data_IF_329405811096
#
_entry.id   IF_329405811096
#
_cell.length_a   1.000
_cell.length_b   1.000
_cell.length_c   1.000
_cell.angle_alpha   90.00
_cell.angle_beta   90.00
_cell.angle_gamma   90.00
#
_symmetry.space_group_name_H-M   'P 1'
#
loop_
_entity.id
_entity.type
_entity.pdbx_description
1 polymer ?
#
# COMPACT_ATOMS: atom_id res chain seq x y z
N UNK A 1 23.44 -13.41 -4.06
CA UNK A 1 23.59 -13.91 -2.49
C UNK A 1 22.85 -12.99 -1.99
N UNK A 2 21.93 -13.41 -1.52
CA UNK A 2 20.63 -12.84 -0.39
C UNK A 2 21.13 -13.17 0.66
N UNK A 3 21.45 -12.22 1.41
CA UNK A 3 21.71 -12.78 2.79
C UNK A 3 20.93 -12.73 3.63
N UNK A 4 20.29 -13.86 4.23
CA UNK A 4 19.22 -14.23 4.81
C UNK A 4 19.47 -13.75 6.16
N UNK A 5 18.40 -12.46 6.04
CA UNK A 5 18.19 -11.58 7.38
C UNK A 5 17.04 -12.24 8.19
N UNK A 6 17.52 -13.70 8.80
CA UNK A 6 17.48 -14.60 10.03
C UNK A 6 17.75 -13.23 10.66
N UNK A 7 17.21 -11.96 11.41
CA UNK A 7 17.63 -11.69 12.13
C UNK A 7 16.32 -12.45 13.67
N UNK A 8 17.11 -13.83 13.96
CA UNK A 8 16.62 -14.39 15.24
C UNK A 8 17.44 -14.01 16.35
N UNK A 9 18.20 -13.13 15.95
CA UNK A 9 18.33 -12.50 17.66
C UNK A 9 17.64 -11.68 18.23
N UNK A 10 17.48 -12.00 18.98
CA UNK A 10 16.46 -10.74 19.98
C UNK A 10 16.02 -8.89 20.10
N UNK A 11 16.21 -8.39 18.73
CA UNK A 11 16.23 -7.30 18.79
C UNK A 11 14.42 -7.73 17.98
N UNK A 12 13.56 -6.85 18.97
CA UNK A 12 12.26 -7.13 18.39
C UNK A 12 11.87 -6.21 17.10
N UNK A 13 10.61 -6.69 16.66
CA UNK A 13 9.89 -5.60 15.22
C UNK A 13 10.00 -4.17 15.15
N UNK A 14 11.37 -4.34 14.01
CA UNK A 14 11.50 -3.04 13.32
C UNK A 14 10.62 -2.63 12.23
N UNK A 15 9.97 -3.08 11.67
CA UNK A 15 9.68 -3.08 9.77
C UNK A 15 8.81 -1.89 9.70
N UNK A 16 8.44 -1.14 10.53
CA UNK A 16 7.61 -0.09 10.51
C UNK A 16 8.13 0.93 11.32
N UNK A 17 7.37 2.40 10.88
CA UNK A 17 8.01 3.36 12.46
C UNK A 17 7.18 3.51 13.34
N UNK A 18 6.35 2.28 14.12
CA UNK A 18 5.81 2.10 15.08
C UNK A 18 7.17 1.56 16.13
N UNK A 19 8.12 1.31 15.49
CA UNK A 19 9.08 0.38 16.37
C UNK A 19 9.01 -0.10 17.69
N UNK A 20 7.46 -0.99 17.31
CA UNK A 20 7.17 -1.77 18.54
C UNK A 20 7.94 -2.56 19.31
N UNK A 21 9.20 -2.93 18.91
CA UNK A 21 10.17 -3.90 19.24
C UNK A 21 9.62 -5.16 19.90
N UNK A 22 8.36 -5.68 19.48
CA UNK A 22 8.22 -7.14 20.19
C UNK A 22 8.64 -8.31 19.46
N UNK A 23 8.87 -9.39 20.15
CA UNK A 23 8.69 -10.46 19.06
C UNK A 23 7.78 -11.22 18.52
N UNK A 24 8.21 -11.08 17.21
CA UNK A 24 6.41 -11.33 16.59
C UNK A 24 6.25 -12.68 16.33
N UNK A 25 7.15 -13.39 17.34
CA UNK A 25 7.10 -15.48 17.56
C UNK A 25 6.00 -15.52 18.19
N UNK A 26 6.15 -14.76 19.40
CA UNK A 26 5.66 -15.30 20.67
C UNK A 26 4.52 -13.73 20.72
N UNK A 27 4.14 -12.75 20.13
CA UNK A 27 3.55 -11.82 20.28
C UNK A 27 2.82 -10.70 19.12
N UNK A 28 2.15 -10.03 19.32
CA UNK A 28 1.75 -9.30 18.13
C UNK A 28 1.84 -7.81 18.01
N UNK A 29 2.30 -7.26 16.93
CA UNK A 29 2.74 -5.70 17.06
C UNK A 29 1.48 -4.57 17.03
N UNK A 30 2.00 -3.24 17.08
CA UNK A 30 1.12 -2.27 16.79
C UNK A 30 -0.02 -3.12 15.54
N UNK A 31 0.35 -3.42 14.82
CA UNK A 31 -0.19 -4.08 13.30
C UNK A 31 -1.46 -5.05 13.57
N UNK A 32 -1.34 -5.54 15.15
CA UNK A 32 -2.26 -6.46 16.04
C UNK A 32 -1.48 -8.02 14.74
N UNK A 33 0.06 -8.13 14.42
CA UNK A 33 -0.12 -9.25 13.66
C UNK A 33 1.28 -9.88 14.13
N UNK A 34 1.25 -11.17 14.59
CA UNK A 34 2.17 -12.15 14.47
C UNK A 34 3.31 -12.28 12.96
N UNK A 35 4.29 -12.67 13.23
CA UNK A 35 5.23 -12.79 11.77
C UNK A 35 4.46 -13.67 10.78
N UNK A 36 3.53 -14.67 11.01
CA UNK A 36 2.70 -15.49 10.29
C UNK A 36 1.86 -14.41 9.03
N UNK A 37 2.12 -14.91 7.99
CA UNK A 37 0.88 -14.45 7.03
C UNK A 37 -0.63 -14.52 7.18
N UNK A 38 -0.79 -13.50 7.01
CA UNK A 38 -2.75 -13.53 7.36
C UNK A 38 -3.16 -12.56 6.29
N UNK A 39 -3.65 -13.44 5.14
CA UNK A 39 -4.64 -12.49 3.90
C UNK A 39 -5.80 -12.86 4.32
N UNK A 40 -6.73 -11.16 4.43
CA UNK A 40 -8.20 -11.06 4.82
C UNK A 40 -9.18 -11.54 2.91
N UNK A 41 -8.46 -11.15 2.18
CA UNK A 41 -9.16 -11.24 0.78
C UNK A 41 -7.94 -11.25 -0.24
N UNK A 42 -8.39 -12.12 -1.36
CA UNK A 42 -7.62 -12.30 -2.78
C UNK A 42 -8.70 -12.51 -3.99
N UNK A 43 -8.39 -11.64 -4.72
CA UNK A 43 -9.62 -11.55 -5.79
C UNK A 43 -9.04 -10.42 -6.81
N UNK A 44 -9.82 -10.69 -7.61
CA UNK A 44 -9.97 -9.28 -8.63
C UNK A 44 -10.26 -8.22 -8.15
N UNK A 45 -10.16 -6.61 -8.01
CA UNK A 45 -10.71 -5.59 -7.49
C UNK A 45 -10.53 -4.37 -9.22
N UNK A 46 -12.26 -4.12 -9.18
CA UNK A 46 -12.38 -3.21 -10.25
C UNK A 46 -12.03 -1.70 -9.94
N UNK A 47 -12.08 -1.40 -8.47
CA UNK A 47 -12.10 0.16 -8.07
C UNK A 47 -11.18 0.76 -7.39
N UNK A 48 -10.19 0.04 -8.64
CA UNK A 48 -8.48 1.00 -8.11
C UNK A 48 -8.53 2.23 -9.09
N UNK A 49 -7.03 3.05 -8.87
CA UNK A 49 -6.94 3.75 -10.30
C UNK A 49 -7.80 2.79 -11.70
N UNK A 50 -7.68 4.36 -12.38
CA UNK A 50 -8.22 3.82 -13.78
C UNK A 50 -7.16 3.19 -14.67
N UNK A 51 -5.33 3.35 -14.30
CA UNK A 51 -4.25 3.06 -14.57
C UNK A 51 -3.95 1.82 -13.92
N UNK A 52 -4.29 1.76 -13.08
CA UNK A 52 -4.28 -0.14 -12.37
C UNK A 52 -5.05 -0.73 -12.28
N UNK A 53 -6.31 -0.85 -12.69
CA UNK A 53 -7.72 -1.67 -12.62
C UNK A 53 -7.90 -2.12 -14.19
N UNK A 54 -7.79 -1.08 -14.76
CA UNK A 54 -8.30 -1.22 -16.33
C UNK A 54 -9.87 -1.87 -16.43
N UNK A 55 -9.89 -2.44 -16.89
CA UNK A 55 -11.51 -2.97 -18.28
C UNK A 55 -11.46 -4.19 -17.03
N UNK A 56 -10.13 -4.89 -16.69
CA UNK A 56 -9.63 -6.32 -15.98
C UNK A 56 -10.05 -6.78 -14.42
N UNK A 57 -9.30 -5.80 -13.99
CA UNK A 57 -9.41 -5.53 -12.44
C UNK A 57 -7.99 -5.67 -12.39
N UNK A 58 -7.56 -4.84 -11.03
CA UNK A 58 -6.38 -5.25 -10.21
C UNK A 58 -6.90 -6.33 -9.55
N UNK A 59 -5.44 -7.29 -9.45
CA UNK A 59 -5.68 -8.75 -8.73
C UNK A 59 -4.58 -8.36 -7.53
N UNK A 60 -5.94 -7.63 -6.27
CA UNK A 60 -5.61 -7.32 -4.92
C UNK A 60 -5.76 -8.44 -4.09
N UNK A 61 -4.05 -8.34 -3.17
CA UNK A 61 -4.14 -8.91 -2.11
C UNK A 61 -4.32 -8.10 -0.76
N UNK A 62 -4.93 -8.46 0.01
CA UNK A 62 -5.35 -7.67 1.28
C UNK A 62 -4.95 -8.47 2.26
N UNK A 63 -3.83 -7.76 3.29
CA UNK A 63 -3.00 -7.95 4.05
C UNK A 63 -4.10 -7.75 5.43
N UNK A 64 -4.11 -9.24 6.39
CA UNK A 64 -4.79 -8.63 7.71
C UNK A 64 -3.72 -7.84 8.26
N UNK A 65 -4.50 -6.77 9.49
CA UNK A 65 -3.52 -5.88 10.79
C UNK A 65 -3.45 -4.80 9.65
N UNK A 66 -2.72 -4.09 10.44
CA UNK A 66 -2.31 -2.46 9.53
C UNK A 66 -1.20 -1.75 10.62
N UNK A 67 -0.40 -1.17 10.54
CA UNK A 67 0.89 -0.65 11.06
C UNK A 67 0.31 1.03 11.18
N UNK A 68 -0.97 1.55 10.73
CA UNK A 68 -1.25 2.96 11.00
C UNK A 68 -2.57 2.77 11.65
N UNK A 69 -3.90 2.60 11.14
CA UNK A 69 -5.27 2.09 11.94
C UNK A 69 -5.97 3.47 12.13
N UNK A 70 -6.19 3.94 10.84
CA UNK A 70 -6.97 5.11 10.98
C UNK A 70 -8.03 5.15 11.86
N UNK A 71 -8.59 5.86 12.26
CA UNK A 71 -10.51 6.06 12.68
C UNK A 71 -10.88 5.91 12.04
N UNK A 72 -10.85 6.23 10.48
CA UNK A 72 -11.89 6.35 9.09
C UNK A 72 -11.40 5.64 8.21
N UNK A 73 -10.91 4.35 8.74
CA UNK A 73 -10.73 3.60 7.99
C UNK A 73 -11.90 2.43 7.57
N UNK A 74 -11.90 2.85 5.61
CA UNK A 74 -13.06 2.15 5.05
C UNK A 74 -12.78 0.19 5.61
N UNK A 75 -11.43 -0.40 5.56
CA UNK A 75 -11.16 -1.78 5.75
C UNK A 75 -10.91 -2.20 7.24
N UNK A 76 -11.81 -1.04 8.13
CA UNK A 76 -11.51 -1.32 9.72
C UNK A 76 -11.88 -2.63 10.44
N UNK A 77 -12.17 -3.98 9.74
CA UNK A 77 -12.34 -5.01 9.94
C UNK A 77 -10.94 -5.82 9.66
N UNK A 78 -10.54 -5.90 8.70
CA UNK A 78 -9.32 -6.03 8.14
C UNK A 78 -8.51 -5.36 9.01
N UNK A 79 -8.14 -3.94 8.75
CA UNK A 79 -6.78 -3.72 9.57
C UNK A 79 -7.07 -3.36 11.14
N UNK A 80 -8.34 -4.11 11.42
CA UNK A 80 -8.32 -4.56 13.07
C UNK A 80 -7.78 -6.35 13.08
N UNK A 81 -7.24 -7.07 12.63
CA UNK A 81 -7.08 -8.16 12.04
C UNK A 81 -8.39 -9.24 12.85
N UNK A 82 -9.46 -8.51 12.02
CA UNK A 82 -10.46 -9.99 12.97
C UNK A 82 -10.92 -10.78 11.53
N UNK A 83 -10.44 -10.45 10.35
CA UNK A 83 -10.62 -11.19 8.86
C UNK A 83 -9.52 -11.74 9.05
N UNK A 84 -9.52 -12.85 8.32
CA UNK A 84 -8.35 -13.35 6.97
C UNK A 84 -7.93 -15.05 7.44
N UNK A 85 -7.27 -15.85 6.59
CA UNK A 85 -6.73 -17.04 6.76
C UNK A 85 -5.23 -16.22 6.94
N UNK A 86 -4.52 -17.61 7.81
CA UNK A 86 -3.05 -17.96 7.85
C UNK A 86 -2.79 -18.12 6.49
N UNK A 87 -1.68 -18.11 6.04
CA UNK A 87 -1.12 -18.70 4.77
C UNK A 87 0.38 -18.71 5.15
N UNK A 88 1.19 -19.70 3.74
CA UNK A 88 2.31 -19.88 3.72
C UNK A 88 3.02 -18.83 2.48
N UNK A 89 4.38 -19.02 2.63
CA UNK A 89 5.03 -18.01 1.36
C UNK A 89 4.63 -18.12 0.22
N UNK A 90 4.89 -19.84 -0.21
CA UNK A 90 4.38 -20.91 -0.94
C UNK A 90 2.81 -20.11 -1.64
N UNK A 91 2.38 -20.73 -0.01
CA UNK A 91 0.36 -20.59 -1.00
C UNK A 91 0.29 -18.56 -1.08
N UNK A 92 1.05 -17.47 -0.96
CA UNK A 92 0.62 -16.38 -1.56
C UNK A 92 1.08 -16.46 -2.95
N UNK A 93 2.47 -16.97 -3.05
CA UNK A 93 3.08 -16.84 -4.60
C UNK A 93 1.80 -17.98 -5.24
N UNK A 94 1.17 -18.98 -5.32
CA UNK A 94 0.22 -19.26 -5.70
C UNK A 94 -0.87 -18.94 -5.82
N UNK A 95 -1.24 -17.61 -5.00
CA UNK A 95 -2.26 -16.57 -4.91
C UNK A 95 -2.09 -15.90 -6.47
N UNK A 96 -0.85 -15.33 -6.50
CA UNK A 96 0.04 -13.92 -7.40
C UNK A 96 -0.66 -15.19 -8.28
N UNK A 97 0.60 -15.85 -8.91
CA UNK A 97 -0.05 -16.85 -10.04
C UNK A 97 -2.06 -16.95 -11.07
N UNK A 98 -2.33 -17.31 -9.57
CA UNK A 98 -4.27 -17.61 -9.61
C UNK A 98 -4.39 -16.24 -10.01
N UNK A 99 -3.90 -15.26 -10.11
CA UNK A 99 -4.76 -13.72 -10.13
C UNK A 99 -4.38 -13.90 -11.14
N UNK A 100 -3.48 -13.64 -11.82
CA UNK A 100 -2.60 -12.96 -13.17
C UNK A 100 -2.97 -14.51 -14.16
N UNK A 101 -3.11 -15.56 -13.71
CA UNK A 101 -4.18 -16.74 -14.71
C UNK A 101 -5.29 -15.88 -14.72
N UNK A 102 -6.24 -15.52 -13.92
CA UNK A 102 -7.91 -14.96 -14.02
C UNK A 102 -7.25 -13.51 -14.67
N UNK A 103 -6.95 -13.54 -15.45
CA UNK A 103 -5.99 -12.17 -16.18
C UNK A 103 -6.24 -10.59 -15.35
N UNK A 104 -5.71 -10.68 -14.17
CA UNK A 104 -5.64 -9.63 -13.60
C UNK A 104 -4.78 -8.55 -14.62
N UNK A 105 -4.68 -7.46 -14.88
CA UNK A 105 -3.60 -6.20 -14.93
C UNK A 105 -2.43 -5.94 -14.16
N UNK A 106 -2.26 -6.43 -12.58
CA UNK A 106 -1.59 -6.74 -12.07
C UNK A 106 -1.43 -7.18 -10.20
N UNK A 107 -0.27 -7.66 -10.02
CA UNK A 107 -1.00 -7.85 -8.63
C UNK A 107 -0.43 -6.84 -7.30
N UNK A 108 -1.71 -6.70 -6.66
CA UNK A 108 -1.59 -5.40 -5.78
C UNK A 108 -2.17 -5.62 -4.32
N UNK A 109 -0.93 -5.33 -3.73
CA UNK A 109 -0.40 -5.65 -2.83
C UNK A 109 -0.82 -4.66 -1.54
N UNK A 110 -2.22 -4.68 -0.70
CA UNK A 110 -2.72 -4.28 -0.19
C UNK A 110 -2.02 -4.26 1.79
N UNK A 111 -1.88 -2.85 2.12
CA UNK A 111 -1.26 -2.92 3.36
C UNK A 111 -0.40 -4.61 3.88
N UNK A 112 1.10 -4.25 3.06
CA UNK A 112 1.61 -5.38 3.11
C UNK A 112 2.77 -4.86 3.91
N UNK A 113 3.37 -3.76 4.27
CA UNK A 113 4.27 -3.32 4.97
C UNK A 113 4.89 -4.54 6.20
N UNK A 114 4.27 -4.65 7.20
CA UNK A 114 4.35 -5.62 8.30
C UNK A 114 4.73 -7.03 7.67
N UNK A 115 4.92 -7.50 6.41
CA UNK A 115 5.07 -8.85 6.43
C UNK A 115 5.69 -8.89 4.94
N UNK A 116 6.50 -7.57 4.74
CA UNK A 116 7.94 -7.24 3.63
C UNK A 116 8.86 -8.06 3.69
N UNK A 117 9.31 -9.08 4.06
CA UNK A 117 10.38 -9.98 4.11
C UNK A 117 9.86 -10.88 3.46
N UNK A 118 8.26 -12.03 4.29
CA UNK A 118 7.89 -12.33 3.80
C UNK A 118 7.04 -12.44 2.19
N UNK A 119 6.75 -11.52 1.93
CA UNK A 119 6.63 -11.02 0.28
C UNK A 119 7.21 -11.00 -0.42
N UNK A 120 8.19 -10.47 -0.61
CA UNK A 120 9.63 -10.31 -1.49
C UNK A 120 9.76 -11.58 -1.30
N UNK A 121 10.22 -12.79 -0.25
CA UNK A 121 10.55 -14.04 -1.28
C UNK A 121 9.20 -14.76 -1.76
N UNK A 122 8.05 -14.31 -1.46
CA UNK A 122 6.66 -14.90 -2.15
C UNK A 122 6.85 -14.04 -3.52
N UNK A 123 7.51 -13.27 -3.83
CA UNK A 123 7.58 -12.33 -5.12
C UNK A 123 8.48 -13.23 -6.04
N UNK A 124 9.51 -13.54 -5.48
CA UNK A 124 10.95 -13.93 -5.72
C UNK A 124 10.14 -15.35 -6.58
N UNK A 125 9.71 -16.26 -5.63
CA UNK A 125 9.26 -17.69 -6.12
C UNK A 125 8.37 -17.66 -7.21
N UNK A 126 7.17 -16.69 -7.51
CA UNK A 126 6.25 -15.97 -8.35
C UNK A 126 6.99 -15.82 -9.40
N UNK A 127 7.76 -15.03 -9.61
CA UNK A 127 8.67 -14.33 -10.72
C UNK A 127 9.46 -15.72 -11.31
N UNK A 128 9.91 -16.43 -10.55
CA UNK A 128 10.42 -18.02 -11.39
C UNK A 128 9.61 -18.52 -11.59
N UNK A 129 8.40 -18.93 -11.29
CA UNK A 129 7.15 -19.26 -11.34
C UNK A 129 6.12 -18.89 -12.86
N UNK A 130 6.84 -17.84 -13.26
CA UNK A 130 6.53 -17.16 -14.34
C UNK A 130 5.49 -16.12 -14.25
N UNK A 131 5.52 -15.41 -12.93
CA UNK A 131 5.04 -14.03 -12.87
C UNK A 131 5.50 -12.79 -13.62
N UNK A 132 4.75 -12.22 -14.45
CA UNK A 132 5.08 -11.36 -15.33
C UNK A 132 4.28 -10.52 -15.21
N UNK A 133 3.31 -9.65 -14.64
CA UNK A 133 2.05 -8.89 -14.62
C UNK A 133 2.52 -7.93 -13.69
N UNK A 134 2.61 -6.76 -13.61
CA UNK A 134 3.34 -5.37 -12.71
C UNK A 134 2.83 -6.28 -11.10
N UNK A 135 3.44 -5.34 -10.68
CA UNK A 135 3.90 -5.78 -8.72
C UNK A 135 3.23 -4.19 -8.63
N UNK A 136 2.46 -3.81 -7.66
CA UNK A 136 1.66 -2.68 -7.07
C UNK A 136 1.76 -2.75 -5.63
N UNK A 137 2.56 -1.77 -4.90
CA UNK A 137 2.75 -1.92 -3.59
C UNK A 137 1.64 -0.62 -2.60
N UNK A 138 0.53 -1.01 -2.36
CA UNK A 138 -0.54 0.05 -1.90
C UNK A 138 -0.49 -0.15 -0.47
N UNK A 139 -0.08 0.92 -0.29
CA UNK A 139 0.52 1.76 1.26
C UNK A 139 -0.24 2.88 1.71
N UNK A 140 -0.05 2.89 3.32
CA UNK A 140 -0.55 4.27 3.98
C UNK A 140 0.76 5.15 3.95
N UNK A 141 1.75 4.92 3.35
CA UNK A 141 3.36 5.92 3.35
C UNK A 141 3.69 6.00 4.67
N UNK A 142 3.25 5.10 5.60
CA UNK A 142 3.77 4.79 6.82
C UNK A 142 5.10 3.77 7.12
N UNK A 143 5.96 4.29 6.22
CA UNK A 143 6.87 3.27 6.09
C UNK A 143 8.62 3.52 6.52
N UNK A 144 9.05 2.54 6.93
CA UNK A 144 10.74 2.77 7.49
C UNK A 144 11.18 2.15 5.96
N UNK A 145 12.26 3.38 5.44
CA UNK A 145 13.14 3.15 3.80
C UNK A 145 13.91 2.44 4.21
N UNK A 146 14.30 1.24 4.86
CA UNK A 146 15.12 0.09 4.85
C UNK A 146 14.23 -1.08 4.44
N UNK A 147 12.79 -0.90 4.78
CA UNK A 147 11.84 -1.83 4.73
C UNK A 147 11.41 -1.86 2.90
N UNK A 148 11.13 -0.23 2.79
CA UNK A 148 10.85 -0.55 1.48
C UNK A 148 12.27 -1.32 0.89
N UNK A 149 13.62 -0.97 1.16
CA UNK A 149 14.80 -1.19 0.27
C UNK A 149 14.55 -2.78 -0.10
N UNK A 150 14.20 -3.83 0.70
CA UNK A 150 13.81 -5.00 0.58
C UNK A 150 12.82 -5.39 -0.60
N UNK A 151 12.11 -4.05 -1.30
CA UNK A 151 11.32 -4.27 -2.35
C UNK A 151 11.43 -3.72 -3.55
N UNK A 152 12.89 -3.40 -3.00
CA UNK A 152 13.95 -2.70 -4.49
C UNK A 152 13.92 -3.82 -5.72
N UNK A 153 13.25 -3.53 -6.86
CA UNK A 153 13.31 -4.48 -8.01
C UNK A 153 12.65 -5.44 -7.71
N UNK A 154 11.60 -5.60 -6.93
CA UNK A 154 10.38 -6.52 -6.75
C UNK A 154 9.14 -6.06 -7.04
N UNK A 155 8.84 -4.50 -6.95
CA UNK A 155 7.82 -3.62 -6.86
C UNK A 155 7.83 -3.26 -8.12
N UNK A 156 7.12 -2.47 -9.19
CA UNK A 156 6.96 -1.60 -10.49
C UNK A 156 6.37 -0.79 -10.18
N UNK A 157 5.19 -0.98 -9.06
CA UNK A 157 3.99 0.87 -9.19
C UNK A 157 3.85 0.71 -7.42
N UNK A 158 4.37 1.88 -6.90
CA UNK A 158 3.91 2.10 -5.36
C UNK A 158 2.17 3.19 -5.71
N UNK A 159 2.08 2.78 -4.75
CA UNK A 159 0.31 3.60 -4.72
C UNK A 159 0.30 4.08 -3.02
N UNK A 160 1.21 4.87 -2.83
CA UNK A 160 1.12 5.50 -1.30
C UNK A 160 -0.13 6.40 -1.17
N UNK A 161 -1.21 6.10 -0.11
CA UNK A 161 -1.65 7.36 0.34
C UNK A 161 -0.98 8.20 1.18
N UNK A 162 -1.14 9.47 0.63
CA UNK A 162 0.04 10.49 1.47
C UNK A 162 -1.11 11.48 2.51
N UNK A 163 -1.23 11.02 3.72
CA UNK A 163 -2.49 11.23 4.62
C UNK A 163 -2.41 12.78 5.18
N UNK A 164 -1.22 13.18 5.62
CA UNK A 164 -1.45 14.62 6.30
C UNK A 164 0.20 15.76 6.17
N UNK A 165 -0.10 16.39 6.01
CA UNK A 165 1.14 17.22 6.43
C UNK A 165 1.59 17.94 8.00
N UNK A 166 0.04 17.85 8.49
CA UNK A 166 -0.08 17.96 9.96
C UNK A 166 0.08 17.28 11.12
N UNK A 167 1.05 16.70 11.82
CA UNK A 167 1.30 15.84 12.80
C UNK A 167 0.38 15.61 14.21
N UNK A 168 -0.19 16.83 14.35
CA UNK A 168 -1.28 16.73 15.21
C UNK A 168 -2.31 16.12 14.56
N UNK A 169 -2.82 16.42 13.43
CA UNK A 169 -4.38 15.89 12.71
C UNK A 169 -3.56 13.89 12.59
N UNK A 170 -2.56 13.83 11.96
CA UNK A 170 -1.97 12.62 12.19
C UNK A 170 -2.24 11.74 13.81
N UNK A 171 -1.53 12.33 14.56
CA UNK A 171 -1.88 12.21 15.82
C UNK A 171 -3.18 11.47 16.16
N UNK A 172 -3.86 12.46 16.07
CA UNK A 172 -5.46 12.44 16.33
C UNK A 172 -6.06 11.35 15.95
N UNK A 173 -6.47 11.27 14.25
CA UNK A 173 -6.58 10.38 13.45
C UNK A 173 -5.94 8.89 12.82
N UNK A 174 -4.60 8.74 13.42
CA UNK A 174 -4.17 7.41 13.07
C UNK A 174 -2.68 7.58 13.86
N UNK A 175 -3.20 7.90 15.12
CA UNK A 175 -2.11 7.67 16.10
C UNK A 175 -0.16 7.88 15.66
N UNK A 176 -0.28 9.02 14.74
CA UNK A 176 1.04 8.66 14.30
C UNK A 176 1.87 9.97 13.71
N UNK A 177 1.98 10.76 15.33
CA UNK A 177 2.62 12.55 15.33
C UNK A 177 3.90 12.58 14.28
N UNK A 178 4.71 11.51 13.83
CA UNK A 178 5.73 11.65 13.22
C UNK A 178 5.10 11.16 11.45
N UNK A 179 4.17 11.13 11.22
CA UNK A 179 3.41 10.72 10.13
C UNK A 179 4.22 11.70 9.06
N UNK A 180 4.01 12.57 8.62
CA UNK A 180 4.59 13.59 7.33
C UNK A 180 6.37 13.49 7.45
N UNK A 181 6.53 13.30 8.09
CA UNK A 181 8.17 13.25 7.68
C UNK A 181 8.61 11.89 7.34
N UNK A 182 7.75 10.83 8.47
CA UNK A 182 7.97 9.65 7.79
C UNK A 182 7.54 9.08 6.36
N UNK A 183 6.38 9.73 5.88
CA UNK A 183 5.55 9.59 4.73
C UNK A 183 6.43 10.12 3.49
N UNK A 184 7.22 11.43 3.69
CA UNK A 184 8.04 12.23 3.18
C UNK A 184 9.20 11.41 2.94
N UNK A 185 9.83 10.67 3.58
CA UNK A 185 10.71 9.99 3.24
C UNK A 185 10.35 8.30 2.22
N UNK A 186 9.31 8.15 3.15
CA UNK A 186 8.90 7.00 2.15
C UNK A 186 8.96 6.98 0.60
N UNK A 187 8.14 8.20 0.82
CA UNK A 187 7.72 8.63 -0.79
C UNK A 187 8.70 9.15 -1.51
N UNK A 188 9.97 9.55 -1.44
CA UNK A 188 11.32 9.64 -1.88
C UNK A 188 11.59 8.38 -2.57
N UNK A 189 12.12 7.51 -1.48
CA UNK A 189 12.80 5.99 -1.82
C UNK A 189 11.61 5.47 -2.17
N UNK A 190 10.36 5.62 -2.56
CA UNK A 190 9.64 5.02 -3.81
C UNK A 190 9.96 5.66 -4.88
N UNK A 191 9.70 6.94 -5.24
CA UNK A 191 10.19 7.32 -6.46
C UNK A 191 11.58 6.97 -6.86
N UNK A 192 12.74 7.01 -6.08
CA UNK A 192 13.91 6.32 -6.60
C UNK A 192 13.72 5.56 -7.01
N UNK A 193 12.97 4.30 -6.25
CA UNK A 193 13.00 2.98 -7.03
C UNK A 193 12.48 2.67 -8.30
N UNK A 194 11.09 3.22 -8.69
CA UNK A 194 10.51 3.18 -9.53
C UNK A 194 10.86 4.27 -10.70
N UNK A 195 11.54 5.20 -10.39
CA UNK A 195 12.06 6.30 -11.26
C UNK A 195 10.13 6.79 -12.15
N UNK A 196 10.56 7.90 -13.13
CA UNK A 196 9.28 8.35 -13.97
C UNK A 196 8.39 7.40 -14.01
N UNK A 197 6.83 7.87 -13.68
CA UNK A 197 5.67 7.14 -14.21
C UNK A 197 5.90 6.78 -15.53
N UNK A 198 5.27 5.57 -16.13
CA UNK A 198 5.09 4.79 -17.63
C UNK A 198 4.25 3.77 -17.66
N UNK A 199 3.94 3.49 -18.86
CA UNK A 199 2.33 3.18 -19.18
C UNK A 199 2.65 2.03 -20.13
N UNK A 200 1.89 0.46 -20.31
CA UNK A 200 2.11 -0.05 -21.33
C UNK A 200 1.18 0.51 -22.43
N UNK A 201 2.00 0.52 -24.09
CA UNK A 201 1.79 0.89 -25.25
C UNK A 201 0.95 -0.30 -25.82
N UNK A 202 0.67 -0.39 -26.87
CA UNK A 202 -0.32 -1.32 -27.62
C UNK A 202 0.74 -2.12 -28.02
N UNK A 203 2.16 -1.50 -28.38
CA UNK A 203 3.30 -2.72 -28.89
C UNK A 203 4.02 -3.20 -28.11
N UNK A 204 3.65 -3.01 -26.14
CA UNK A 204 4.27 -3.57 -25.75
C UNK A 204 4.26 -5.07 -25.39
N UNK A 205 5.54 -6.29 -24.76
CA UNK A 205 5.23 -7.53 -25.51
C UNK A 205 3.96 -8.06 -24.55
N UNK A 206 3.76 -7.54 -23.42
CA UNK A 206 3.27 -8.01 -22.16
C UNK A 206 1.44 -7.86 -22.84
N UNK A 207 1.61 -6.51 -23.31
CA UNK A 207 -0.22 -6.01 -23.88
C UNK A 207 -0.09 -7.32 -25.24
N UNK A 208 0.86 -7.28 -26.10
CA UNK A 208 0.42 -8.29 -27.29
C UNK A 208 0.11 -9.86 -26.86
N UNK A 209 1.02 -10.24 -26.23
CA UNK A 209 0.88 -11.13 -25.05
C UNK A 209 0.02 -11.78 -24.38
N UNK A 210 -1.27 -10.51 -24.51
CA UNK A 210 -2.40 -10.88 -23.78
C UNK A 210 -2.35 -10.48 -21.84
N UNK A 211 -1.09 -10.56 -21.63
CA UNK A 211 -1.25 -10.59 -19.86
C UNK A 211 -1.60 -9.01 -19.06
N UNK A 212 -1.36 -7.78 -19.80
CA UNK A 212 -1.63 -7.19 -19.23
C UNK A 212 -3.07 -5.70 -20.60
N UNK A 213 -3.51 -5.07 -20.03
CA UNK A 213 -4.15 -4.23 -21.15
C UNK A 213 -3.12 -2.55 -21.35
N UNK A 214 -3.27 -2.33 -22.31
CA UNK A 214 -3.08 -0.60 -23.09
C UNK A 214 -3.33 0.15 -21.92
N UNK A 215 -2.25 1.05 -21.44
CA UNK A 215 -2.76 2.38 -20.47
C UNK A 215 -2.58 1.97 -18.93
N UNK A 216 -2.26 0.23 -18.59
CA UNK A 216 -2.08 0.21 -17.67
C UNK A 216 -0.67 0.70 -17.14
N UNK A 217 -0.64 0.96 -15.82
CA UNK A 217 0.63 1.88 -15.44
C UNK A 217 1.63 0.61 -15.07
N UNK A 218 2.61 0.67 -15.83
CA UNK A 218 4.13 -0.46 -16.01
C UNK A 218 4.84 -0.45 -15.13
N UNK A 219 5.30 1.33 -14.52
CA UNK A 219 6.24 1.73 -13.30
C UNK A 219 5.75 3.36 -13.02
N UNK A 220 6.35 3.32 -11.39
CA UNK A 220 6.13 4.53 -11.47
C UNK A 220 5.51 4.63 -9.99
N UNK A 221 4.79 6.10 -10.19
CA UNK A 221 4.29 6.27 -8.17
C UNK A 221 3.13 7.11 -8.57
N UNK A 222 1.72 6.70 -7.76
CA UNK A 222 0.60 7.30 -7.18
C UNK A 222 0.36 7.78 -6.24
N UNK A 223 0.51 9.08 -5.74
CA UNK A 223 0.39 9.42 -4.32
C UNK A 223 -1.75 9.61 -4.57
N UNK A 224 -2.45 8.76 -3.61
CA UNK A 224 -3.59 9.40 -3.54
C UNK A 224 -3.39 10.35 -1.99
N UNK A 225 -4.83 10.95 -2.43
CA UNK A 225 -4.97 11.53 -0.97
C UNK A 225 -6.63 11.94 -0.97
N UNK A 226 -6.70 11.32 0.50
CA UNK A 226 -7.74 11.52 0.60
C UNK A 226 -8.60 12.83 1.28
N UNK A 227 -9.37 13.25 0.79
CA UNK A 227 -10.14 14.93 1.75
C UNK A 227 -10.90 14.78 2.68
N UNK A 228 -10.89 15.05 3.44
CA UNK A 228 -11.35 15.10 5.07
C UNK A 228 -12.44 16.08 5.21
N UNK A 229 -13.44 15.95 5.79
CA UNK A 229 -14.06 17.08 5.63
C UNK A 229 -14.11 18.27 6.78
N UNK A 230 -13.56 19.17 6.20
CA UNK A 230 -13.29 20.24 7.36
C UNK A 230 -11.71 20.80 7.18
N UNK A 231 -11.26 19.69 6.59
CA UNK A 231 -9.59 20.13 6.01
C UNK A 231 -8.67 20.53 5.14
N UNK A 232 -9.91 20.96 3.74
CA UNK A 232 -9.43 21.60 2.39
C UNK A 232 -8.10 22.07 2.81
N UNK A 233 -7.82 22.83 3.87
CA UNK A 233 -6.73 23.77 3.96
C UNK A 233 -5.16 22.68 3.72
N UNK A 234 -5.31 21.40 4.57
CA UNK A 234 -4.52 20.48 4.93
C UNK A 234 -4.73 19.22 3.17
N UNK A 235 -5.80 19.37 2.68
CA UNK A 235 -5.21 18.68 1.57
C UNK A 235 -4.45 19.94 0.43
N UNK A 236 -4.92 20.76 0.52
CA UNK A 236 -3.71 22.08 -0.09
C UNK A 236 -2.42 21.73 -0.02
N UNK A 237 -2.32 21.75 1.25
CA UNK A 237 -0.35 22.05 2.38
C UNK A 237 -0.46 20.18 1.20
N UNK A 238 -0.85 19.50 1.15
CA UNK A 238 -0.91 18.22 0.38
C UNK A 238 0.47 17.93 -0.38
N UNK A 239 -1.20 18.63 -1.78
CA UNK A 239 -0.83 18.56 -2.76
C UNK A 239 -0.18 19.69 -3.41
N UNK A 240 0.09 20.87 -2.43
CA UNK A 240 1.11 21.82 -2.53
C UNK A 240 2.90 21.21 -2.25
N UNK A 241 2.95 20.64 -1.37
CA UNK A 241 4.35 19.56 -1.38
C UNK A 241 4.42 18.61 -2.49
N UNK A 242 3.52 17.66 -2.83
CA UNK A 242 3.55 16.80 -3.89
C UNK A 242 4.10 17.07 -4.98
N UNK A 243 3.03 18.77 -5.62
CA UNK A 243 3.58 18.88 -6.74
C UNK A 243 4.74 19.77 -6.70
N UNK A 244 5.38 20.53 -5.47
CA UNK A 244 6.31 21.29 -5.91
C UNK A 244 7.75 20.75 -5.56
N UNK A 245 7.48 19.24 -5.33
CA UNK A 245 8.92 18.23 -4.78
C UNK A 245 8.91 17.02 -6.05
N UNK A 246 8.03 16.53 -6.55
CA UNK A 246 7.91 15.80 -7.67
C UNK A 246 7.71 16.41 -8.76
N UNK A 247 6.90 16.99 -8.94
CA UNK A 247 6.25 17.45 -10.40
C UNK A 247 5.31 16.40 -11.48
N UNK A 248 6.34 16.26 -12.23
CA UNK A 248 5.84 14.90 -13.27
C UNK A 248 6.28 13.67 -12.87
N UNK A 249 7.29 13.48 -12.08
CA UNK A 249 7.94 12.37 -10.91
C UNK A 249 6.96 11.36 -10.76
N UNK A 250 5.45 11.68 -10.53
CA UNK A 250 4.22 11.30 -9.62
C UNK A 250 3.14 11.54 -10.22
N UNK A 251 1.96 10.61 -10.32
CA UNK A 251 0.40 10.72 -10.26
C UNK A 251 0.25 11.21 -9.17
N UNK A 252 -0.86 12.20 -8.97
CA UNK A 252 -1.54 13.02 -7.62
C UNK A 252 -3.29 12.43 -8.15
N UNK A 253 -3.83 11.51 -7.33
CA UNK A 253 -5.22 10.92 -7.46
C UNK A 253 -5.98 11.73 -6.10
N UNK A 254 -6.37 12.71 -6.48
CA UNK A 254 -7.42 13.51 -5.12
C UNK A 254 -8.69 12.42 -5.14
N UNK A 255 -9.16 12.12 -3.86
CA UNK A 255 -10.44 11.29 -3.63
C UNK A 255 -11.22 12.25 -2.92
N UNK A 256 -12.45 12.59 -3.27
CA UNK A 256 -13.36 13.53 -2.11
C UNK A 256 -14.47 11.83 -2.05
N UNK A 257 -14.65 10.87 -2.26
CA UNK A 257 -15.34 9.77 -1.91
C UNK A 257 -15.35 9.65 -0.35
N UNK A 258 -15.01 10.67 0.59
CA UNK A 258 -14.89 10.06 2.29
C UNK A 258 -16.35 9.71 2.63
N UNK A 259 -16.48 8.78 3.02
CA UNK A 259 -18.03 8.15 3.62
C UNK A 259 -17.66 7.91 5.26
N UNK A 260 -18.30 8.72 6.18
CA UNK A 260 -18.54 8.56 7.59
C UNK A 260 -19.20 7.05 7.97
N UNK A 261 -18.35 6.45 8.53
CA UNK A 261 -18.59 5.64 9.12
C UNK A 261 -19.21 5.43 10.61
N UNK A 262 -19.54 4.41 11.41
CA UNK A 262 -20.15 3.90 12.56
C UNK A 262 -18.94 4.40 13.82
N UNK A 263 -17.64 4.08 13.69
CA UNK A 263 -16.73 4.47 14.39
C UNK A 263 -15.75 5.55 14.55
N UNK A 264 -16.64 6.44 13.46
CA UNK A 264 -15.76 7.95 13.45
C UNK A 264 -16.60 8.56 14.49
N UNK A 265 -18.09 8.39 14.92
CA UNK A 265 -18.50 8.77 15.89
C UNK A 265 -18.28 9.66 16.96
N UNK A 266 -16.92 9.42 17.35
CA UNK A 266 -16.49 10.47 18.45
C UNK A 266 -15.61 11.61 18.11
N UNK A 267 -15.68 11.51 16.44
CA UNK A 267 -14.88 12.91 15.54
C UNK A 267 -16.29 13.54 15.42
N UNK A 268 -16.96 14.27 16.01
CA UNK A 268 -18.20 14.98 14.77
C UNK A 268 -17.71 15.38 13.75
N UNK A 269 -16.41 16.21 13.42
CA UNK A 269 -16.41 16.73 12.28
C UNK A 269 -15.85 15.79 11.17
N UNK A 270 -16.01 14.72 11.52
CA UNK A 270 -15.62 13.35 10.29
C UNK A 270 -16.94 12.44 10.29
N UNK A 271 -18.44 13.45 10.77
CA UNK A 271 -19.40 11.97 10.77
C UNK A 271 -20.53 12.82 9.69
N UNK A 272 -19.63 13.58 8.88
CA UNK A 272 -20.61 14.39 7.83
C UNK A 272 -19.76 13.69 6.28
N UNK A 273 -20.15 13.79 5.00
CA UNK A 273 -19.29 13.59 3.75
C UNK A 273 -18.77 15.06 3.81
N UNK A 274 -18.10 15.17 2.41
CA UNK A 274 -17.28 16.13 2.23
C UNK A 274 -18.63 17.41 1.18
N UNK A 275 -18.31 18.20 1.55
CA UNK A 275 -18.99 18.78 0.91
C UNK A 275 -18.41 19.78 -1.07
N UNK A 276 -19.52 19.91 -1.80
CA UNK A 276 -19.01 20.58 -2.95
C UNK A 276 -17.70 22.04 -3.26
N UNK A 277 -18.05 22.28 -1.75
CA UNK A 277 -17.01 23.92 -1.61
C UNK A 277 -15.85 23.58 -1.36
N UNK A 278 -15.95 21.92 -0.51
CA UNK A 278 -14.62 21.49 -0.09
C UNK A 278 -13.78 20.74 -1.14
#
# INVERSE_FOLDING_TARGET
MIRNNENTDNNGCNLCPRMCNVNRHTGTGYCLMTDRLKVARAALHMWEEPCISGERGSGAVFFSGCTLRCVFCQNYKIAAAKVGKYITVDELADIMLRLQNNQANNINLVTPTHYAGQIAEALIKAKDRGLKIPVVYNTSAYENVDTLKIMDGLVDVYLPDFKYMDGKLALKYSNAGNYPETAKAALREMVRQTGTPDMYGDDDTLVRDGYVESGIMKKGVIVRHLILPGYTKESRNVIKYLYDTYKNDIYISIMNQYTPLEHVKPYKELCRKVTKKE
#
